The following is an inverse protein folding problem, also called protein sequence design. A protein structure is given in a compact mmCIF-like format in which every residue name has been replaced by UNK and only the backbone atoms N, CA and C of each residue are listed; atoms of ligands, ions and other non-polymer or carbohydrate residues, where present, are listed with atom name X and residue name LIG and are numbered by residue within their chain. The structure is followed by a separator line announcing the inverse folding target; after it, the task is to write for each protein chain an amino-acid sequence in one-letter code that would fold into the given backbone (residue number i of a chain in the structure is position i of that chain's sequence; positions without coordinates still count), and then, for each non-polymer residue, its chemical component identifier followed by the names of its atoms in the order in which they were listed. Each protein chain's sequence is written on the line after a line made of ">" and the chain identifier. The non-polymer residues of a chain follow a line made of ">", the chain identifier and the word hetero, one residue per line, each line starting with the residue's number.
data_IF_358954489394
#
_entry.id   IF_358954489394
#
_cell.length_a   1.000
_cell.length_b   1.000
_cell.length_c   1.000
_cell.angle_alpha   90.00
_cell.angle_beta   90.00
_cell.angle_gamma   90.00
#
_symmetry.space_group_name_H-M   'P 1'
#
loop_
_entity.id
_entity.type
_entity.pdbx_description
1 polymer ?
#
# COMPACT_ATOMS: atom_id res chain seq x y z
N UNK A 1 42.79 15.68 38.08
CA UNK A 1 41.97 15.94 36.25
C UNK A 1 42.17 15.13 35.53
N UNK A 2 43.05 13.94 35.44
CA UNK A 2 43.18 13.06 34.78
C UNK A 2 42.08 12.04 35.07
N UNK A 3 42.36 11.68 35.94
CA UNK A 3 41.12 10.48 36.55
C UNK A 3 39.70 10.61 36.52
N UNK A 4 39.09 12.33 36.58
CA UNK A 4 37.53 12.41 35.94
C UNK A 4 37.55 12.27 34.44
N UNK A 5 39.06 12.66 33.98
CA UNK A 5 38.33 12.39 32.21
C UNK A 5 38.30 10.84 32.08
N UNK A 6 38.70 9.59 32.67
CA UNK A 6 39.10 8.35 32.38
C UNK A 6 37.62 7.66 33.01
N UNK A 7 36.92 8.09 33.88
CA UNK A 7 35.84 7.65 34.13
C UNK A 7 34.80 7.98 33.43
N UNK A 8 34.47 9.33 33.20
CA UNK A 8 33.68 9.77 31.96
C UNK A 8 34.16 9.51 30.88
N UNK A 9 34.98 9.12 30.32
CA UNK A 9 34.89 8.33 28.76
C UNK A 9 34.23 6.41 29.25
N UNK A 10 34.51 5.73 30.57
CA UNK A 10 33.79 5.11 30.82
C UNK A 10 32.23 4.91 30.97
N UNK A 11 32.32 5.70 31.34
CA UNK A 11 30.39 6.42 31.41
C UNK A 11 29.96 6.75 30.27
N UNK A 12 30.68 7.35 29.56
CA UNK A 12 30.02 7.63 27.60
C UNK A 12 30.36 6.42 27.02
N UNK A 13 31.35 5.38 27.05
CA UNK A 13 31.61 4.46 26.56
C UNK A 13 30.66 3.22 27.37
N UNK A 14 30.04 3.01 28.58
CA UNK A 14 29.20 2.24 28.78
C UNK A 14 27.58 2.39 28.24
N UNK A 15 27.46 4.27 27.94
CA UNK A 15 26.47 5.02 28.08
C UNK A 15 25.89 4.45 26.09
N UNK A 16 27.67 4.07 25.25
CA UNK A 16 26.96 3.68 24.26
C UNK A 16 26.82 2.52 23.81
N UNK A 17 27.50 1.40 24.81
CA UNK A 17 26.88 0.22 24.77
C UNK A 17 25.70 0.05 25.11
N UNK A 18 25.01 0.82 25.88
CA UNK A 18 23.48 0.46 26.20
C UNK A 18 23.09 1.47 25.74
N UNK A 19 23.36 2.53 24.52
CA UNK A 19 22.32 3.12 23.61
C UNK A 19 22.24 2.25 22.55
N UNK A 20 23.27 1.09 22.47
CA UNK A 20 23.07 0.47 21.59
C UNK A 20 21.93 -0.93 21.53
N UNK A 21 20.68 -0.72 20.64
CA UNK A 21 20.20 -1.59 21.06
C UNK A 21 20.14 -3.14 20.25
N UNK A 22 20.45 -4.32 20.84
CA UNK A 22 20.58 -5.51 20.58
C UNK A 22 19.92 -5.89 19.09
N UNK A 23 20.62 -6.72 18.14
CA UNK A 23 19.74 -6.41 17.25
C UNK A 23 18.61 -7.94 17.41
N UNK A 24 18.01 -7.69 17.04
CA UNK A 24 16.82 -8.50 17.22
C UNK A 24 16.84 -9.95 16.43
N UNK A 25 16.35 -11.10 17.14
CA UNK A 25 16.99 -12.46 16.87
C UNK A 25 16.60 -13.26 15.64
N UNK A 26 15.44 -12.37 15.09
CA UNK A 26 14.63 -12.40 14.10
C UNK A 26 15.95 -12.22 13.08
N UNK A 27 16.08 -10.90 12.91
CA UNK A 27 17.32 -10.37 11.75
C UNK A 27 18.29 -11.45 11.71
N UNK A 28 18.85 -11.56 13.08
CA UNK A 28 19.97 -12.88 13.43
C UNK A 28 20.05 -14.14 12.74
N UNK A 29 18.55 -14.78 12.71
CA UNK A 29 17.84 -15.61 12.18
C UNK A 29 18.07 -15.70 10.80
N UNK A 30 17.96 -14.66 10.01
CA UNK A 30 17.54 -14.78 8.92
C UNK A 30 18.99 -14.34 8.36
N UNK A 31 20.06 -13.85 8.95
CA UNK A 31 21.05 -13.63 8.19
C UNK A 31 22.02 -15.00 8.16
N UNK A 32 21.51 -15.40 9.08
CA UNK A 32 22.54 -16.79 9.44
C UNK A 32 22.23 -17.40 8.43
N UNK A 33 20.43 -17.79 8.26
CA UNK A 33 19.98 -18.58 7.51
C UNK A 33 20.36 -18.54 5.72
N UNK A 34 20.21 -16.93 5.57
CA UNK A 34 20.75 -16.43 4.08
C UNK A 34 22.07 -16.23 3.65
N UNK A 35 22.65 -16.15 4.70
CA UNK A 35 24.50 -16.47 4.66
C UNK A 35 25.26 -15.32 3.64
N UNK A 36 23.84 -14.51 2.75
CA UNK A 36 25.19 -13.95 1.62
C UNK A 36 24.06 -11.92 1.38
N UNK A 37 25.33 -11.18 0.98
CA UNK A 37 25.12 -10.42 1.11
C UNK A 37 24.17 -10.26 -0.38
N UNK A 38 23.02 -10.07 -0.80
CA UNK A 38 22.82 -9.80 -2.38
C UNK A 38 23.18 -9.07 -2.73
N UNK A 39 24.18 -9.07 -3.39
CA UNK A 39 24.47 -8.49 -5.14
C UNK A 39 23.43 -7.81 -5.73
N UNK A 40 23.65 -6.87 -6.14
CA UNK A 40 22.35 -6.37 -6.69
C UNK A 40 22.23 -7.34 -8.26
N UNK A 41 21.01 -8.42 -8.03
CA UNK A 41 20.26 -8.74 -8.93
C UNK A 41 19.79 -7.93 -9.48
N UNK A 42 19.87 -7.97 -11.09
CA UNK A 42 19.26 -6.57 -12.07
C UNK A 42 17.44 -6.99 -11.72
N UNK A 43 16.73 -5.43 -11.82
CA UNK A 43 15.18 -5.63 -11.51
C UNK A 43 14.86 -6.77 -11.40
N UNK A 44 13.79 -7.01 -11.03
CA UNK A 44 13.20 -8.43 -11.32
C UNK A 44 12.58 -8.84 -12.47
N UNK A 45 12.83 -10.08 -12.63
CA UNK A 45 11.77 -10.53 -13.84
C UNK A 45 10.66 -10.33 -13.64
N UNK A 46 10.09 -9.90 -12.82
CA UNK A 46 8.69 -9.62 -12.70
C UNK A 46 9.11 -8.33 -13.33
N UNK A 47 8.52 -7.78 -14.64
CA UNK A 47 8.35 -6.73 -15.13
C UNK A 47 7.01 -6.02 -14.90
N UNK A 48 6.51 -5.73 -13.33
CA UNK A 48 6.36 -4.40 -12.70
C UNK A 48 6.27 -3.64 -14.00
N UNK A 49 4.83 -2.95 -14.65
CA UNK A 49 5.16 -1.84 -15.14
C UNK A 49 5.63 -0.59 -14.51
N UNK A 50 6.93 -0.46 -13.90
CA UNK A 50 7.38 0.29 -13.10
C UNK A 50 7.96 1.56 -14.67
N UNK A 51 7.86 2.81 -14.51
CA UNK A 51 8.02 3.54 -15.46
C UNK A 51 9.31 3.92 -16.04
N UNK A 52 10.17 2.71 -15.25
CA UNK A 52 11.40 2.68 -16.23
C UNK A 52 11.76 1.75 -17.46
N UNK A 53 10.48 1.27 -17.50
CA UNK A 53 10.09 -0.02 -18.30
C UNK A 53 9.14 0.54 -19.46
N UNK A 54 8.82 1.56 -19.90
CA UNK A 54 7.97 2.28 -20.50
C UNK A 54 8.65 3.40 -21.63
N UNK A 55 9.42 3.54 -21.34
CA UNK A 55 10.39 4.52 -22.24
C UNK A 55 10.45 4.08 -23.17
N UNK A 56 10.01 5.24 -24.38
CA UNK A 56 10.80 5.09 -25.82
C UNK A 56 11.67 5.79 -26.22
N UNK A 57 12.59 5.92 -27.57
CA UNK A 57 13.38 6.59 -27.04
C UNK A 57 13.90 8.05 -27.25
N UNK A 58 12.75 8.45 -27.47
CA UNK A 58 12.32 9.87 -26.98
C UNK A 58 12.13 10.50 -25.62
N UNK A 59 11.79 9.07 -24.54
CA UNK A 59 11.86 9.60 -23.19
C UNK A 59 9.86 9.65 -23.00
N UNK A 60 8.75 9.36 -24.06
CA UNK A 60 7.44 9.95 -23.88
C UNK A 60 6.79 8.86 -23.27
N UNK A 61 6.58 9.16 -21.79
CA UNK A 61 5.79 8.05 -21.40
C UNK A 61 4.71 8.33 -22.08
N UNK A 62 3.85 8.25 -23.09
CA UNK A 62 2.00 7.86 -23.32
C UNK A 62 1.41 6.74 -22.09
N UNK A 63 0.54 7.59 -21.50
CA UNK A 63 -0.19 6.54 -20.97
C UNK A 63 -1.71 5.56 -22.42
N UNK A 64 -1.04 4.81 -22.43
CA UNK A 64 -2.44 3.82 -22.95
C UNK A 64 -2.91 3.17 -22.00
N UNK A 65 -3.87 4.25 -21.26
CA UNK A 65 -4.98 2.77 -20.39
C UNK A 65 -5.09 1.87 -21.22
N UNK A 66 -4.74 0.37 -21.15
CA UNK A 66 -4.89 -0.26 -22.31
C UNK A 66 -6.24 -0.62 -22.59
N UNK A 67 -7.02 -0.39 -21.03
CA UNK A 67 -8.20 -1.26 -20.99
C UNK A 67 -9.09 -0.12 -20.95
N UNK A 68 -9.16 1.15 -21.48
CA UNK A 68 -10.08 1.81 -21.83
C UNK A 68 -9.25 3.16 -22.63
N UNK A 69 -8.37 2.72 -23.36
CA UNK A 69 -8.39 3.50 -24.67
C UNK A 69 -9.46 3.15 -25.78
N UNK A 70 -10.56 1.99 -25.59
CA UNK A 70 -11.00 2.59 -26.72
C UNK A 70 -12.34 3.37 -26.39
N UNK A 71 -11.77 4.33 -25.36
CA UNK A 71 -13.01 5.17 -24.87
C UNK A 71 -12.13 7.01 -25.12
N UNK A 72 -11.24 6.56 -25.72
CA UNK A 72 -11.02 7.99 -26.00
C UNK A 72 -9.89 9.09 -25.03
N UNK A 73 -9.46 7.84 -23.85
CA UNK A 73 -8.16 8.11 -22.79
C UNK A 73 -7.22 8.20 -23.02
N UNK A 74 -6.84 8.25 -24.74
CA UNK A 74 -5.02 8.12 -25.02
C UNK A 74 -4.23 9.15 -24.59
N UNK A 75 -5.20 9.88 -23.89
CA UNK A 75 -3.67 11.29 -24.08
C UNK A 75 -4.04 11.39 -22.25
N UNK A 76 -4.65 10.83 -21.22
CA UNK A 76 -4.11 10.95 -19.93
C UNK A 76 -2.73 10.92 -19.58
N UNK A 77 -2.46 12.31 -18.56
CA UNK A 77 -1.20 11.94 -18.06
C UNK A 77 -0.34 10.65 -16.97
N UNK A 78 0.19 10.23 -17.11
CA UNK A 78 0.82 8.66 -16.84
C UNK A 78 0.77 8.92 -15.43
N UNK A 79 0.55 7.90 -14.94
CA UNK A 79 1.26 7.45 -13.11
C UNK A 79 2.71 7.51 -13.32
N UNK A 80 3.48 8.21 -11.73
CA UNK A 80 4.84 8.24 -11.85
C UNK A 80 5.32 9.71 -12.55
N UNK A 81 4.39 10.37 -13.45
CA UNK A 81 4.78 11.57 -13.97
C UNK A 81 5.42 12.71 -12.50
N UNK A 82 6.51 13.29 -12.78
CA UNK A 82 6.85 14.51 -11.86
C UNK A 82 6.12 15.92 -12.53
N UNK A 83 5.31 16.41 -12.10
CA UNK A 83 4.82 17.77 -12.89
C UNK A 83 6.31 18.66 -12.92
N UNK A 84 6.36 19.50 -14.13
CA UNK A 84 7.26 20.27 -13.81
C UNK A 84 6.46 21.82 -13.56
N UNK A 85 7.39 23.02 -13.55
CA UNK A 85 6.78 24.23 -13.27
C UNK A 85 6.08 25.13 -14.51
N UNK A 86 5.91 24.17 -15.72
CA UNK A 86 5.12 24.16 -17.07
C UNK A 86 4.13 23.75 -16.80
N UNK A 87 3.87 22.89 -16.15
CA UNK A 87 2.36 21.88 -16.00
C UNK A 87 1.53 22.73 -15.72
N UNK A 88 0.14 22.65 -16.08
CA UNK A 88 -0.94 23.98 -16.65
C UNK A 88 -1.99 23.02 -15.52
N UNK A 89 -1.81 22.08 -14.84
CA UNK A 89 -2.63 21.35 -13.67
C UNK A 89 -3.21 22.59 -12.43
N UNK A 90 -3.97 23.04 -12.42
CA UNK A 90 -4.55 23.73 -11.38
C UNK A 90 -4.67 22.33 -9.90
N UNK A 91 -4.31 22.97 -8.74
CA UNK A 91 -4.72 22.15 -7.49
C UNK A 91 -5.92 22.45 -6.67
N UNK A 92 -6.89 21.32 -6.55
CA UNK A 92 -8.06 22.00 -5.46
C UNK A 92 -7.75 21.61 -4.22
N UNK A 93 -6.87 20.70 -3.84
CA UNK A 93 -6.73 20.67 -2.14
C UNK A 93 -5.12 20.10 -2.30
N UNK A 94 -4.46 20.14 -1.09
CA UNK A 94 -3.62 19.64 -0.52
C UNK A 94 -3.78 19.45 0.56
N UNK A 95 -2.88 18.17 1.41
CA UNK A 95 -3.10 17.63 2.72
C UNK A 95 -1.49 16.56 2.73
N UNK A 96 -1.04 17.07 3.23
CA UNK A 96 0.90 17.01 3.55
C UNK A 96 1.39 16.52 2.42
N UNK A 97 1.46 15.72 1.81
CA UNK A 97 1.91 14.88 0.38
C UNK A 97 1.45 14.91 -0.84
N UNK A 98 0.05 15.01 -0.67
CA UNK A 98 -0.83 14.39 -0.82
C UNK A 98 -1.72 15.69 -1.87
N UNK A 99 -2.04 15.86 -3.03
CA UNK A 99 -2.67 16.99 -3.43
C UNK A 99 -3.46 16.22 -4.70
N UNK A 100 -4.78 16.67 -5.05
CA UNK A 100 -5.53 16.65 -6.31
C UNK A 100 -5.96 17.95 -6.49
N UNK A 101 -6.08 17.79 -8.00
CA UNK A 101 -6.12 18.39 -9.15
C UNK A 101 -7.54 19.14 -9.25
N UNK A 102 -7.94 19.98 -9.82
CA UNK A 102 -9.31 20.48 -10.31
C UNK A 102 -9.63 19.43 -11.87
N UNK A 103 -10.86 19.09 -11.97
CA UNK A 103 -11.66 18.53 -12.54
C UNK A 103 -11.06 19.12 -14.43
N UNK A 104 -10.42 18.50 -15.07
CA UNK A 104 -10.57 18.84 -15.99
C UNK A 104 -11.47 18.37 -17.45
N UNK A 105 -12.30 18.95 -18.21
CA UNK A 105 -12.91 18.37 -19.10
C UNK A 105 -12.28 17.47 -20.16
N UNK A 106 -12.48 16.45 -20.61
CA UNK A 106 -12.44 15.78 -21.92
C UNK A 106 -12.91 16.75 -23.33
N UNK A 107 -12.01 16.90 -24.53
CA UNK A 107 -12.45 17.85 -25.89
C UNK A 107 -13.17 16.90 -26.73
N UNK A 108 -12.45 15.33 -26.27
CA UNK A 108 -13.00 14.72 -27.33
C UNK A 108 -14.19 14.37 -26.97
N UNK A 109 -14.89 13.59 -27.62
CA UNK A 109 -16.30 12.54 -27.81
C UNK A 109 -16.09 10.94 -26.90
N UNK A 110 -15.95 11.20 -25.96
CA UNK A 110 -14.96 10.04 -24.90
C UNK A 110 -16.88 9.60 -24.43
N UNK A 111 -16.54 8.19 -23.17
CA UNK A 111 -17.77 7.96 -22.80
C UNK A 111 -17.30 9.00 -21.29
N UNK A 112 -16.45 9.15 -20.99
CA UNK A 112 -15.95 10.61 -20.00
C UNK A 112 -16.02 11.88 -20.44
N UNK A 113 -16.39 12.45 -19.34
CA UNK A 113 -16.53 14.00 -19.48
C UNK A 113 -15.32 14.69 -18.93
N UNK A 114 -14.17 14.32 -18.09
CA UNK A 114 -13.30 14.99 -17.51
C UNK A 114 -12.64 13.95 -16.57
N UNK A 115 -11.57 14.56 -16.09
CA UNK A 115 -10.62 13.75 -15.32
C UNK A 115 -10.20 14.73 -14.41
N UNK A 116 -9.63 14.06 -13.10
CA UNK A 116 -8.64 14.76 -12.23
C UNK A 116 -7.72 13.88 -11.81
N UNK A 117 -6.67 14.49 -11.40
CA UNK A 117 -4.95 14.05 -10.84
C UNK A 117 -4.79 13.45 -9.02
N UNK A 118 -4.27 12.82 -8.66
CA UNK A 118 -3.83 12.58 -7.52
C UNK A 118 -2.44 12.68 -7.73
N UNK A 119 -1.83 13.38 -6.84
CA UNK A 119 0.15 13.63 -6.62
C UNK A 119 0.15 13.17 -5.15
N UNK A 120 1.40 12.22 -5.37
CA UNK A 120 1.90 12.26 -3.77
C UNK A 120 3.42 12.23 -4.45
N UNK A 121 4.25 13.88 -3.51
CA UNK A 121 5.33 14.49 -3.62
C UNK A 121 5.78 14.69 -5.28
N UNK A 122 4.26 15.44 -5.58
CA UNK A 122 4.36 16.08 -7.07
C UNK A 122 4.35 14.94 -7.85
N UNK A 123 3.98 14.01 -8.00
CA UNK A 123 4.32 12.90 -8.63
C UNK A 123 3.11 11.97 -9.07
N UNK A 124 2.13 11.76 -10.16
CA UNK A 124 1.05 11.32 -10.27
C UNK A 124 1.00 10.28 -9.84
N UNK A 125 -0.16 9.53 -8.71
CA UNK A 125 0.06 8.18 -8.66
C UNK A 125 -1.37 7.98 -8.76
N UNK A 126 -2.28 8.59 -8.80
CA UNK A 126 -4.01 8.58 -8.99
C UNK A 126 -4.81 9.18 -10.16
N UNK A 127 -5.46 8.76 -10.43
CA UNK A 127 -6.59 9.68 -11.85
C UNK A 127 -7.83 9.27 -11.77
N UNK A 128 -8.67 9.97 -11.29
CA UNK A 128 -10.27 10.12 -11.63
C UNK A 128 -10.81 10.23 -13.07
N UNK A 129 -11.96 9.60 -13.78
CA UNK A 129 -12.25 9.73 -14.86
C UNK A 129 -13.75 9.56 -14.22
N UNK A 130 -14.46 10.76 -14.86
CA UNK A 130 -15.76 11.53 -14.35
C UNK A 130 -16.66 10.71 -15.55
N UNK A 131 -18.26 10.63 -15.57
CA UNK A 131 -18.87 10.10 -16.30
C UNK A 131 -20.23 10.23 -16.24
N UNK A 132 -21.23 10.16 -17.14
CA UNK A 132 -22.80 10.68 -16.35
C UNK A 132 -23.23 9.44 -15.95
N UNK A 133 -23.91 9.73 -14.68
CA UNK A 133 -24.44 8.83 -14.06
C UNK A 133 -26.24 8.52 -14.39
N UNK A 134 -26.44 9.09 -15.49
CA UNK A 134 -28.03 8.90 -15.94
C UNK A 134 -27.66 7.86 -17.06
N UNK A 135 -26.52 8.05 -17.41
CA UNK A 135 -26.26 6.67 -18.84
C UNK A 135 -25.85 5.68 -18.36
N UNK A 136 -26.82 4.92 -17.70
CA UNK A 136 -26.62 3.40 -17.23
C UNK A 136 -25.60 2.14 -18.35
N UNK A 137 -25.71 3.03 -19.49
CA UNK A 137 -25.32 2.35 -20.93
C UNK A 137 -23.74 2.34 -20.52
N UNK A 138 -23.24 3.64 -20.42
CA UNK A 138 -21.80 4.08 -19.90
C UNK A 138 -21.32 2.98 -19.01
N UNK A 139 -22.03 3.24 -18.16
CA UNK A 139 -21.24 2.46 -16.69
C UNK A 139 -21.08 0.59 -17.15
N UNK A 140 -21.93 0.05 -17.73
CA UNK A 140 -21.89 -1.07 -18.02
C UNK A 140 -21.02 -1.43 -18.96
N UNK A 141 -20.51 -0.60 -19.76
CA UNK A 141 -19.83 -0.60 -21.13
C UNK A 141 -18.10 -0.70 -20.64
N UNK A 142 -18.05 0.29 -19.91
CA UNK A 142 -17.08 0.54 -18.63
C UNK A 142 -16.67 -0.98 -18.18
N UNK A 143 -17.62 -1.61 -17.54
CA UNK A 143 -17.63 -2.50 -16.49
C UNK A 143 -17.46 -3.85 -17.03
N UNK A 144 -17.97 -4.14 -18.21
CA UNK A 144 -17.84 -5.15 -19.38
C UNK A 144 -15.92 -5.31 -19.90
N UNK A 145 -15.64 -3.95 -19.98
CA UNK A 145 -14.09 -3.91 -20.16
C UNK A 145 -13.00 -4.12 -19.18
N UNK A 146 -13.26 -3.58 -17.68
CA UNK A 146 -12.71 -3.82 -16.87
C UNK A 146 -13.07 -6.01 -16.75
N UNK A 147 -14.14 -5.88 -16.93
CA UNK A 147 -14.37 -7.74 -16.93
C UNK A 147 -13.31 -8.51 -17.85
N UNK A 148 -13.65 -7.79 -19.27
CA UNK A 148 -12.82 -8.72 -20.22
C UNK A 148 -10.79 -8.30 -19.62
N UNK A 149 -10.34 -7.07 -19.35
CA UNK A 149 -8.91 -7.11 -18.80
C UNK A 149 -8.88 -7.95 -17.41
N UNK A 150 -9.38 -7.25 -16.42
CA UNK A 150 -8.90 -8.26 -15.30
C UNK A 150 -9.63 -9.95 -14.99
N UNK A 151 -10.43 -10.23 -15.70
CA UNK A 151 -11.10 -11.69 -15.51
C UNK A 151 -12.00 -11.63 -14.77
N UNK A 152 -11.98 -11.27 -13.67
CA UNK A 152 -12.73 -10.88 -12.22
C UNK A 152 -12.75 -9.71 -11.40
N UNK A 153 -13.96 -9.15 -10.95
CA UNK A 153 -13.39 -8.39 -9.49
C UNK A 153 -13.39 -9.04 -8.60
N UNK A 154 -12.52 -8.15 -7.96
CA UNK A 154 -11.82 -8.37 -6.29
C UNK A 154 -12.89 -8.29 -5.26
N UNK A 155 -14.07 -7.31 -5.66
CA UNK A 155 -15.30 -6.94 -4.56
C UNK A 155 -16.21 -5.87 -5.30
N UNK A 156 -17.37 -6.50 -5.38
CA UNK A 156 -18.64 -5.95 -5.56
C UNK A 156 -19.34 -5.37 -4.33
N UNK A 157 -19.55 -4.39 -4.03
CA UNK A 157 -20.45 -3.95 -3.14
C UNK A 157 -21.19 -2.25 -3.54
N UNK A 158 -22.41 -1.98 -3.02
CA UNK A 158 -23.14 -0.87 -3.27
C UNK A 158 -23.25 0.22 -4.19
N UNK A 159 -22.80 -0.81 -5.46
CA UNK A 159 -22.66 0.18 -6.49
C UNK A 159 -20.98 0.59 -6.71
N UNK A 160 -20.22 -0.06 -5.92
CA UNK A 160 -18.73 0.07 -6.31
C UNK A 160 -18.41 -1.13 -7.12
N UNK A 161 -17.37 -1.29 -7.86
CA UNK A 161 -16.43 -2.71 -8.51
C UNK A 161 -15.15 -1.91 -8.53
N UNK A 162 -14.24 -3.39 -7.64
CA UNK A 162 -13.30 -3.09 -7.88
C UNK A 162 -12.21 -4.28 -8.11
N UNK A 163 -11.51 -4.02 -9.20
CA UNK A 163 -10.13 -4.59 -9.80
C UNK A 163 -9.05 -4.34 -9.02
N UNK A 164 -8.09 -5.33 -9.30
CA UNK A 164 -6.70 -5.04 -9.38
C UNK A 164 -6.15 -6.48 -10.09
N UNK A 165 -4.03 -5.38 -10.74
CA UNK A 165 -3.69 -6.57 -11.30
C UNK A 165 -2.28 -6.17 -10.33
N UNK A 166 -1.04 -6.75 -11.33
CA UNK A 166 -0.42 -6.28 -10.25
C UNK A 166 0.39 -5.18 -10.62
N UNK A 167 -0.09 -4.20 -11.63
CA UNK A 167 0.28 -2.67 -11.86
C UNK A 167 -0.25 -1.54 -11.28
N UNK A 168 -1.89 -1.98 -11.05
CA UNK A 168 -2.76 -0.88 -11.06
C UNK A 168 -4.27 -1.69 -10.00
N UNK A 169 -4.77 -0.72 -9.77
CA UNK A 169 -6.35 -0.71 -8.63
C UNK A 169 -7.48 -0.01 -9.26
N UNK A 170 -8.51 -0.32 -9.71
CA UNK A 170 -9.20 0.74 -10.20
C UNK A 170 -10.44 0.32 -9.97
N UNK A 171 -11.31 1.38 -9.14
CA UNK A 171 -12.22 1.42 -8.34
C UNK A 171 -13.41 2.35 -9.60
N UNK A 172 -14.31 1.00 -9.75
CA UNK A 172 -15.45 1.78 -10.57
C UNK A 172 -16.39 1.81 -9.69
N UNK A 173 -16.78 3.37 -9.38
CA UNK A 173 -18.09 4.27 -8.85
C UNK A 173 -19.60 4.97 -9.74
N UNK A 174 -20.24 4.77 -8.85
CA UNK A 174 -21.37 6.28 -9.56
C UNK A 174 -21.14 7.21 -9.97
N UNK A 175 -21.05 7.14 -11.76
CA UNK A 175 -20.37 8.88 -12.29
C UNK A 175 -18.67 9.18 -12.03
N UNK A 176 -17.93 8.06 -11.61
CA UNK A 176 -16.63 7.92 -11.49
C UNK A 176 -15.77 6.71 -11.68
N UNK A 177 -14.73 6.30 -12.49
CA UNK A 177 -13.68 4.96 -12.72
C UNK A 177 -12.65 6.11 -11.31
N UNK A 178 -11.49 5.61 -10.57
CA UNK A 178 -11.07 5.30 -9.88
C UNK A 178 -9.72 4.65 -10.01
N UNK A 179 -8.45 5.06 -10.73
CA UNK A 179 -7.37 4.56 -11.05
C UNK A 179 -6.13 4.62 -10.25
N UNK A 180 -5.76 3.90 -9.74
CA UNK A 180 -4.90 3.58 -8.74
C UNK A 180 -3.14 3.02 -9.30
N UNK A 181 -2.24 3.62 -9.52
CA UNK A 181 -1.04 2.67 -9.00
C UNK A 181 -0.84 1.98 -8.20
N UNK A 182 -0.22 0.69 -8.31
CA UNK A 182 0.11 0.43 -7.72
C UNK A 182 1.90 0.11 -6.62
N UNK A 183 2.31 1.28 -7.45
CA UNK A 183 3.67 2.00 -7.25
C UNK A 183 3.28 2.56 -5.79
N UNK A 184 3.70 1.83 -4.53
CA UNK A 184 3.44 2.42 -3.44
C UNK A 184 4.25 3.38 -2.89
N UNK A 185 4.38 4.40 -2.66
CA UNK A 185 4.60 5.80 -2.14
C UNK A 185 4.39 5.01 -0.46
N UNK A 186 5.54 4.98 0.26
CA UNK A 186 5.39 4.42 1.89
C UNK A 186 4.81 5.80 2.70
N UNK A 187 3.55 5.22 3.30
CA UNK A 187 3.25 6.41 4.43
C UNK A 187 4.53 6.21 5.25
N UNK A 188 4.81 7.18 5.83
CA UNK A 188 6.08 6.92 6.99
C UNK A 188 5.37 7.36 8.36
N UNK A 189 5.02 6.60 9.33
CA UNK A 189 4.08 6.77 10.66
C UNK A 189 5.46 6.91 11.53
N UNK A 190 5.57 8.25 11.78
CA UNK A 190 6.16 8.26 13.14
C UNK A 190 5.67 7.83 14.80
N UNK A 191 6.04 6.54 15.21
CA UNK A 191 4.90 5.53 16.17
C UNK A 191 5.72 6.49 17.77
N UNK A 192 7.57 6.65 17.93
CA UNK A 192 7.85 6.71 18.88
C UNK A 192 9.15 7.46 18.10
N UNK A 193 9.53 8.58 19.22
CA UNK A 193 11.14 9.15 19.07
C UNK A 193 12.44 7.94 18.70
N UNK A 194 12.82 7.73 17.43
CA UNK A 194 13.69 6.87 16.84
C UNK A 194 12.87 5.52 16.41
N UNK A 195 11.22 5.44 16.14
CA UNK A 195 10.80 4.53 15.69
C UNK A 195 9.70 4.75 14.57
N UNK A 196 10.14 4.43 13.48
CA UNK A 196 8.55 4.59 12.47
C UNK A 196 8.38 3.61 11.73
N UNK A 197 7.16 3.61 11.15
CA UNK A 197 6.56 2.22 10.37
C UNK A 197 6.40 2.97 9.01
N UNK A 198 6.89 2.08 8.07
CA UNK A 198 6.98 2.01 7.04
C UNK A 198 5.90 1.36 6.19
N UNK A 199 4.72 2.10 6.09
CA UNK A 199 3.07 1.44 6.05
C UNK A 199 3.15 1.59 4.39
N UNK A 200 2.29 0.38 4.04
CA UNK A 200 2.30 0.58 2.77
C UNK A 200 0.74 -0.11 1.95
N UNK A 201 -0.04 1.31 2.36
CA UNK A 201 -1.30 1.35 2.32
C UNK A 201 -1.93 1.01 0.91
N UNK A 202 -3.16 -0.30 0.95
CA UNK A 202 -3.69 0.11 -0.45
C UNK A 202 -4.47 1.49 -0.77
N UNK A 203 -5.05 1.86 -1.92
CA UNK A 203 -5.45 2.97 -2.37
C UNK A 203 -7.15 2.80 -1.92
N UNK A 204 -7.54 1.44 -1.33
CA UNK A 204 -9.39 1.76 -0.84
C UNK A 204 -9.16 0.65 0.00
N UNK A 205 -10.03 1.05 1.16
CA UNK A 205 -10.74 0.45 1.87
C UNK A 205 -11.90 -0.90 1.46
N UNK A 206 -12.57 -1.69 1.91
CA UNK A 206 -13.38 -2.57 1.96
C UNK A 206 -14.79 -2.24 2.44
N UNK A 207 -15.30 -2.10 1.58
CA UNK A 207 -16.64 -1.51 2.42
C UNK A 207 -18.01 -1.71 2.12
N UNK A 208 -18.67 -2.08 3.32
CA UNK A 208 -20.04 -2.94 3.75
C UNK A 208 -20.93 -2.60 4.51
N UNK A 209 -22.08 -1.87 4.36
CA UNK A 209 -22.98 -1.45 5.70
C UNK A 209 -22.84 -0.55 6.56
N UNK A 210 -22.21 0.39 6.21
CA UNK A 210 -21.68 1.89 7.15
C UNK A 210 -19.82 1.00 7.96
N UNK A 211 -19.70 -0.47 7.63
CA UNK A 211 -18.10 -0.48 8.22
C UNK A 211 -16.92 -0.27 7.03
N UNK A 212 -16.27 -0.63 7.30
CA UNK A 212 -14.88 -0.43 6.61
C UNK A 212 -13.83 -1.23 7.08
N UNK A 213 -12.90 -1.67 6.11
CA UNK A 213 -11.76 -2.88 6.55
C UNK A 213 -10.83 -2.55 5.37
N UNK A 214 -9.04 -2.33 6.27
CA UNK A 214 -8.10 -2.38 5.47
C UNK A 214 -6.92 -2.70 6.05
N UNK A 215 -6.24 -4.02 4.96
CA UNK A 215 -5.19 -5.17 5.30
C UNK A 215 -4.00 -4.18 4.58
N UNK A 216 -2.82 -3.96 5.51
CA UNK A 216 -1.97 -3.06 4.81
C UNK A 216 -0.40 -3.97 5.89
N UNK A 217 0.27 -4.12 4.75
CA UNK A 217 1.80 -4.60 5.06
C UNK A 217 2.31 -3.73 5.66
N UNK A 218 3.56 -3.91 6.60
CA UNK A 218 4.71 -2.48 6.97
C UNK A 218 5.75 -3.23 7.56
N UNK A 219 7.01 -2.61 7.53
CA UNK A 219 8.28 -2.61 8.50
C UNK A 219 8.22 -1.22 9.29
N UNK A 220 8.15 -2.19 10.76
CA UNK A 220 9.09 -1.46 12.14
C UNK A 220 10.47 -1.00 11.74
N UNK A 221 10.94 0.00 11.65
CA UNK A 221 12.62 0.63 12.04
C UNK A 221 12.45 0.94 13.04
N UNK A 222 13.16 0.67 13.80
CA UNK A 222 13.94 1.49 15.17
C UNK A 222 15.10 1.67 14.96
N UNK A 223 16.06 2.43 15.98
CA UNK A 223 17.43 2.39 16.07
C UNK A 223 17.91 0.98 15.86
N UNK A 224 19.29 1.87 14.93
CA UNK A 224 20.74 0.46 14.81
C UNK A 224 20.13 -0.23 13.70
N UNK A 225 19.12 -0.21 12.70
CA UNK A 225 18.10 -0.61 11.48
C UNK A 225 17.78 -2.22 11.78
N UNK A 226 17.07 -1.88 13.14
CA UNK A 226 16.31 -3.53 13.90
C UNK A 226 14.92 -2.64 12.80
N UNK A 227 14.81 -4.18 12.10
CA UNK A 227 13.39 -4.02 11.00
C UNK A 227 12.46 -5.33 11.62
N UNK A 228 11.32 -5.00 11.77
CA UNK A 228 10.42 -6.11 11.94
C UNK A 228 9.60 -5.57 11.02
N UNK A 229 8.95 -6.90 10.11
CA UNK A 229 7.91 -6.73 9.43
C UNK A 229 6.48 -7.32 10.14
N UNK A 230 5.76 -6.79 10.06
CA UNK A 230 4.10 -6.35 10.45
C UNK A 230 3.03 -6.35 9.70
N UNK A 231 2.15 -6.45 9.85
CA UNK A 231 0.73 -5.62 9.41
C UNK A 231 -0.30 -5.72 10.43
N UNK A 232 -1.07 -5.17 9.54
CA UNK A 232 -1.91 -3.90 10.51
C UNK A 232 -3.36 -3.95 9.62
N UNK A 233 -4.66 -4.24 10.41
CA UNK A 233 -5.71 -4.49 9.75
C UNK A 233 -6.95 -3.21 10.46
N UNK A 234 -6.74 -2.25 9.97
CA UNK A 234 -7.47 -0.66 9.93
C UNK A 234 -9.32 -1.29 10.05
N UNK A 235 -9.44 -1.19 10.45
CA UNK A 235 -11.55 -1.40 10.42
C UNK A 235 -12.53 -0.32 11.62
N UNK A 236 -13.44 0.34 10.48
CA UNK A 236 -14.36 0.81 11.13
C UNK A 236 -15.95 0.70 11.16
N UNK A 237 -16.65 0.40 12.21
CA UNK A 237 -18.23 0.12 11.69
C UNK A 237 -18.99 0.49 12.86
N UNK A 238 -20.23 0.42 12.80
CA UNK A 238 -21.19 1.18 13.52
C UNK A 238 -21.43 0.92 15.12
N UNK A 239 -21.22 1.80 15.82
CA UNK A 239 -20.93 1.07 17.17
C UNK A 239 -22.50 -0.30 17.51
N UNK A 240 -21.54 -0.59 18.71
CA UNK A 240 -22.70 -1.20 19.40
C UNK A 240 -22.92 -2.89 18.51
N UNK A 241 -22.19 -2.86 17.38
CA UNK A 241 -22.12 -4.37 16.37
C UNK A 241 -20.85 -5.33 17.34
N UNK A 242 -21.34 -6.28 17.58
CA UNK A 242 -20.18 -7.75 17.74
C UNK A 242 -19.64 -7.26 16.31
N UNK A 243 -18.63 -6.58 15.95
CA UNK A 243 -17.32 -6.59 14.75
C UNK A 243 -16.25 -6.45 14.98
N UNK A 244 -15.77 -6.65 16.37
CA UNK A 244 -14.31 -6.58 16.86
C UNK A 244 -14.03 -8.34 16.09
N UNK A 245 -12.74 -8.35 15.11
CA UNK A 245 -11.85 -8.97 14.79
C UNK A 245 -11.07 -9.74 15.33
N UNK A 246 -10.71 -10.83 16.53
CA UNK A 246 -9.89 -11.18 16.99
C UNK A 246 -8.73 -12.14 16.29
N UNK A 247 -8.81 -12.36 15.40
CA UNK A 247 -7.61 -13.11 14.46
C UNK A 247 -8.07 -13.07 13.04
N UNK A 248 -6.93 -13.40 12.48
CA UNK A 248 -6.58 -13.40 10.93
C UNK A 248 -5.67 -14.52 10.95
N UNK A 249 -6.32 -15.34 9.26
CA UNK A 249 -6.63 -16.49 8.96
C UNK A 249 -5.66 -16.06 7.24
N UNK A 250 -4.07 -16.61 6.86
CA UNK A 250 -3.68 -16.07 5.35
C UNK A 250 -3.83 -17.92 5.14
N UNK A 251 -3.99 -18.30 4.49
CA UNK A 251 -5.12 -19.42 3.79
C UNK A 251 -4.38 -19.72 2.25
N UNK A 252 -3.00 -20.49 2.09
CA UNK A 252 -2.23 -20.43 0.97
C UNK A 252 -2.33 -21.80 0.64
N UNK A 253 -1.48 -22.19 -0.40
CA UNK A 253 -1.59 -23.45 -1.19
C UNK A 253 -1.21 -24.67 -0.45
N UNK A 254 -0.49 -24.68 0.31
CA UNK A 254 -0.11 -25.61 1.29
C UNK A 254 0.07 -25.32 2.79
N UNK A 255 -0.12 -23.95 3.34
CA UNK A 255 -0.39 -23.85 4.99
C UNK A 255 -1.40 -22.82 5.03
N UNK A 256 -1.94 -22.70 6.45
CA UNK A 256 -2.70 -21.53 6.87
C UNK A 256 -1.77 -21.10 8.11
N UNK A 257 -1.29 -19.83 7.69
CA UNK A 257 -0.81 -18.88 8.99
C UNK A 257 -2.15 -18.31 9.72
N UNK A 258 -2.14 -18.80 10.81
CA UNK A 258 -2.77 -18.49 12.15
C UNK A 258 -2.50 -17.29 12.74
N UNK A 259 -2.89 -15.71 13.12
CA UNK A 259 -2.33 -14.99 14.01
C UNK A 259 -3.39 -14.07 14.35
N UNK A 260 -3.15 -14.01 15.90
CA UNK A 260 -3.92 -12.75 16.80
C UNK A 260 -3.84 -11.72 16.10
N UNK A 261 -5.02 -11.08 16.14
CA UNK A 261 -5.36 -9.56 15.98
C UNK A 261 -5.38 -8.83 17.23
N UNK A 262 -4.26 -7.96 17.59
CA UNK A 262 -3.86 -7.48 18.90
C UNK A 262 -4.86 -5.58 18.39
N UNK A 263 -5.18 -5.01 19.20
CA UNK A 263 -5.87 -3.81 19.15
C UNK A 263 -4.65 -3.01 19.64
N UNK A 264 -4.18 -1.71 18.75
CA UNK A 264 -3.49 -0.58 19.80
C UNK A 264 -4.64 0.07 19.86
N UNK A 265 -4.86 0.43 18.92
CA UNK A 265 -6.12 2.23 19.01
C UNK A 265 -7.25 1.69 18.65
N UNK A 266 -8.42 1.97 19.71
CA UNK A 266 -9.65 2.15 20.07
C UNK A 266 -10.73 3.32 19.75
N UNK A 267 -11.28 4.19 19.13
CA UNK A 267 -11.74 5.30 19.01
C UNK A 267 -13.23 5.37 18.89
N UNK A 268 -13.84 6.36 19.53
CA UNK A 268 -15.63 6.29 19.59
C UNK A 268 -15.76 7.72 18.74
N UNK A 269 -15.91 7.83 17.86
CA UNK A 269 -16.43 9.36 17.38
C UNK A 269 -18.03 9.24 17.08
N UNK A 270 -18.29 10.64 17.61
CA UNK A 270 -19.83 10.80 17.62
C UNK A 270 -20.08 11.98 16.80
N UNK A 271 -19.83 12.11 15.52
CA UNK A 271 -20.01 12.91 14.99
C UNK A 271 -21.71 13.07 13.90
N UNK A 272 -22.53 12.63 14.87
CA UNK A 272 -24.21 12.15 14.58
C UNK A 272 -24.00 11.02 13.88
N UNK A 273 -23.11 10.02 13.86
CA UNK A 273 -23.61 8.52 13.68
C UNK A 273 -22.27 7.75 14.68
N UNK A 274 -22.59 7.16 15.68
CA UNK A 274 -21.93 6.59 16.53
C UNK A 274 -20.75 5.49 16.11
N UNK A 275 -19.69 5.88 15.39
CA UNK A 275 -18.76 4.74 14.63
C UNK A 275 -17.51 4.53 15.82
N UNK A 276 -17.15 2.80 15.56
CA UNK A 276 -16.33 2.53 16.47
C UNK A 276 -15.04 2.13 15.23
N UNK A 277 -14.36 2.79 15.66
CA UNK A 277 -12.62 3.04 14.34
C UNK A 277 -11.49 1.30 15.52
N UNK A 278 -10.89 0.56 14.94
CA UNK A 278 -9.55 -0.02 15.10
C UNK A 278 -8.79 -0.16 14.68
N UNK A 279 -7.36 0.04 15.17
CA UNK A 279 -5.98 -0.41 14.23
C UNK A 279 -5.44 -1.65 15.37
N UNK A 280 -5.00 -2.57 14.70
CA UNK A 280 -4.30 -3.43 14.84
C UNK A 280 -3.03 -3.74 15.06
N UNK A 281 -1.82 -4.09 15.37
CA UNK A 281 -0.73 -4.70 15.07
C UNK A 281 -0.59 -6.09 15.41
N UNK A 282 0.13 -6.47 14.35
CA UNK A 282 0.70 -8.12 14.19
C UNK A 282 1.89 -8.14 13.26
N UNK A 283 3.10 -8.55 14.88
CA UNK A 283 4.48 -8.91 13.78
C UNK A 283 4.41 -10.31 13.56
N UNK A 284 5.11 -10.48 12.26
CA UNK A 284 5.34 -11.44 11.60
C UNK A 284 6.50 -11.64 11.17
N UNK A 285 7.14 -13.08 10.97
CA UNK A 285 8.46 -13.91 10.45
C UNK A 285 8.62 -13.19 8.88
N UNK A 286 9.52 -12.83 8.35
CA UNK A 286 9.74 -12.77 7.23
C UNK A 286 9.52 -13.99 6.32
N UNK A 287 9.32 -14.82 7.01
CA UNK A 287 9.08 -16.16 6.33
C UNK A 287 7.89 -16.21 5.70
N UNK A 288 6.71 -15.89 6.58
CA UNK A 288 5.51 -15.75 6.45
C UNK A 288 5.20 -14.61 5.60
N UNK A 289 5.80 -13.53 5.04
CA UNK A 289 5.70 -12.67 4.07
C UNK A 289 6.01 -13.58 2.91
N UNK A 290 7.31 -13.89 2.61
CA UNK A 290 8.01 -14.50 1.63
C UNK A 290 6.72 -15.89 1.33
N UNK A 291 6.14 -16.28 1.73
CA UNK A 291 5.40 -17.70 1.70
C UNK A 291 3.94 -17.15 0.92
N UNK A 292 3.85 -16.08 1.58
CA UNK A 292 2.56 -15.34 1.24
C UNK A 292 2.85 -14.64 -0.60
N UNK A 293 4.09 -14.35 -0.70
CA UNK A 293 4.42 -13.23 -1.84
C UNK A 293 4.21 -14.12 -3.09
N UNK A 294 5.26 -15.90 -2.49
CA UNK A 294 5.23 -16.90 -3.61
C UNK A 294 4.06 -17.63 -3.70
N UNK A 295 3.02 -17.49 -2.87
CA UNK A 295 1.84 -18.29 -3.49
C UNK A 295 1.11 -17.88 -4.48
N UNK A 296 0.29 -18.59 -5.47
CA UNK A 296 -0.24 -18.42 -6.61
C UNK A 296 -1.83 -17.62 -5.87
N UNK A 297 -2.38 -18.25 -5.20
CA UNK A 297 -3.74 -17.87 -4.68
C UNK A 297 -3.90 -17.49 -3.29
N UNK A 298 -4.18 -16.73 -2.22
CA UNK A 298 -3.92 -16.19 -0.86
C UNK A 298 -5.99 -16.00 -0.66
N UNK A 299 -5.83 -16.76 0.20
CA UNK A 299 -7.20 -16.55 1.17
C UNK A 299 -7.05 -15.91 2.24
N UNK A 300 -7.56 -14.68 2.58
CA UNK A 300 -8.05 -13.97 3.89
C UNK A 300 -8.92 -14.29 4.30
N UNK A 301 -9.02 -14.89 6.00
CA UNK A 301 -10.14 -14.96 6.56
C UNK A 301 -10.14 -14.04 7.76
N UNK A 302 -11.05 -13.17 8.14
CA UNK A 302 -10.48 -12.39 9.33
C UNK A 302 -12.00 -12.91 9.99
N UNK A 303 -11.65 -13.35 11.61
CA UNK A 303 -12.67 -13.97 12.58
C UNK A 303 -12.62 -13.53 13.52
N UNK A 304 -14.06 -13.15 13.98
CA UNK A 304 -14.55 -12.04 14.95
C UNK A 304 -15.86 -11.95 15.92
N UNK A 305 -16.19 -11.36 16.59
CA UNK A 305 -17.54 -11.87 17.73
C UNK A 305 -18.45 -11.69 16.75
N UNK A 306 -18.51 -11.52 15.73
CA UNK A 306 -19.94 -11.05 14.41
C UNK A 306 -19.69 -12.07 13.52
N UNK A 307 -18.73 -12.91 13.16
CA UNK A 307 -18.94 -14.05 12.31
C UNK A 307 -17.18 -14.17 11.50
N UNK A 308 -17.15 -14.52 10.27
CA UNK A 308 -16.14 -14.75 9.45
C UNK A 308 -16.17 -13.83 7.89
N UNK A 309 -15.27 -13.32 7.84
CA UNK A 309 -15.36 -12.27 6.61
C UNK A 309 -13.66 -13.39 5.71
N UNK A 310 -14.40 -14.10 4.60
CA UNK A 310 -13.65 -14.66 3.54
C UNK A 310 -13.04 -14.13 2.30
N UNK A 311 -11.67 -13.45 2.30
CA UNK A 311 -12.05 -13.01 0.51
C UNK A 311 -10.70 -13.63 0.59
N UNK A 312 -10.72 -13.50 -1.11
CA UNK A 312 -8.82 -13.73 -2.03
C UNK A 312 -8.01 -12.52 -1.92
N UNK A 313 -6.97 -12.44 -1.32
CA UNK A 313 -6.30 -11.41 -1.30
C UNK A 313 -6.26 -10.56 -2.54
N UNK A 314 -6.69 -9.38 -2.70
CA UNK A 314 -6.19 -8.67 -4.15
C UNK A 314 -5.11 -8.32 -4.59
N UNK A 315 -4.32 -8.12 -5.90
CA UNK A 315 -3.30 -7.49 -6.31
C UNK A 315 -3.03 -6.64 -5.73
N UNK A 316 -3.23 -5.73 -5.01
CA UNK A 316 -2.73 -4.71 -4.33
C UNK A 316 -2.47 -4.85 -2.77
N UNK A 317 -3.07 -6.04 -2.20
CA UNK A 317 -2.58 -6.34 -0.56
C UNK A 317 -1.21 -7.17 -1.26
N UNK A 318 -1.47 -8.26 -2.32
CA UNK A 318 -0.37 -8.71 -2.45
C UNK A 318 0.92 -7.97 -2.85
N UNK A 319 0.93 -6.91 -3.73
CA UNK A 319 2.09 -5.40 -3.75
C UNK A 319 2.66 -4.94 -2.08
N UNK A 320 1.55 -4.66 -1.59
CA UNK A 320 1.47 -4.61 -0.10
C UNK A 320 2.74 -5.19 0.52
N UNK A 321 2.60 -6.95 0.46
CA UNK A 321 3.24 -7.89 1.26
C UNK A 321 4.74 -8.17 0.32
N UNK A 322 4.31 -8.04 -0.76
CA UNK A 322 5.91 -8.04 -1.53
C UNK A 322 6.74 -6.95 -1.42
N UNK A 323 6.23 -5.74 -1.26
CA UNK A 323 6.65 -4.40 -1.20
C UNK A 323 7.69 -4.38 0.50
N UNK A 324 6.84 -5.18 1.50
CA UNK A 324 7.01 -4.76 3.26
C UNK A 324 8.15 -6.08 3.02
N UNK A 325 8.03 -7.27 2.31
CA UNK A 325 9.24 -8.35 2.57
C UNK A 325 10.43 -8.07 1.48
N UNK A 326 10.26 -6.62 0.50
CA UNK A 326 11.62 -7.08 -0.27
C UNK A 326 12.30 -6.14 0.62
N UNK A 327 11.61 -4.72 1.12
CA UNK A 327 11.89 -3.79 1.47
C UNK A 327 12.93 -4.41 2.98
N UNK A 328 12.39 -5.34 4.18
CA UNK A 328 12.62 -6.43 4.89
C UNK A 328 14.16 -6.86 4.63
N UNK A 329 13.59 -8.18 3.22
CA UNK A 329 15.00 -8.83 2.55
C UNK A 329 16.12 -7.16 2.17
N UNK A 330 16.07 -6.22 1.77
CA UNK A 330 16.84 -5.60 1.26
C UNK A 330 17.63 -4.87 2.41
N UNK A 331 17.24 -4.57 3.42
CA UNK A 331 17.60 -3.66 4.23
C UNK A 331 18.26 -4.38 5.55
N UNK A 332 18.01 -5.78 5.61
CA UNK A 332 18.50 -6.63 6.57
C UNK A 332 19.83 -6.81 5.78
N UNK A 333 20.12 -7.30 4.84
CA UNK A 333 20.97 -8.03 3.86
C UNK A 333 22.32 -6.98 3.27
N UNK A 334 21.51 -5.91 3.20
CA UNK A 334 22.45 -4.66 2.81
C UNK A 334 22.34 -3.65 3.96
N UNK A 335 23.01 -3.85 4.86
CA UNK A 335 22.62 -2.55 6.13
C UNK A 335 23.37 -1.28 5.44
N UNK A 336 24.73 -1.51 4.53
CA UNK A 336 25.62 -0.69 4.63
C UNK A 336 25.26 0.05 3.13
N UNK A 337 24.44 -0.24 2.80
CA UNK A 337 23.50 0.75 2.03
C UNK A 337 23.13 1.71 2.00
N UNK A 338 22.37 2.03 2.94
CA UNK A 338 21.65 3.26 3.61
C UNK A 338 23.13 4.04 4.10
N UNK A 339 24.05 3.76 4.54
CA UNK A 339 25.09 4.48 4.80
C UNK A 339 25.98 5.06 3.27
N UNK A 340 25.96 4.56 1.91
CA UNK A 340 26.67 4.84 1.10
C UNK A 340 25.57 6.18 -0.07
N UNK A 341 24.86 6.49 0.72
CA UNK A 341 24.23 7.76 -0.48
C UNK A 341 24.09 8.57 0.86
N UNK A 342 24.83 8.73 1.73
CA UNK A 342 25.11 10.31 2.79
C UNK A 342 26.58 10.89 1.85
#
# INVERSE_FOLDING_TARGET
>A
MKYYIVTMLLWVGVIQVFAQQPRLKQVDEYLAATGQTVELKGAPERQYGLLSTLYNNQKNLMLNLPDLEDYGAREVIPFGFRLSTASEIELAGQNENMAESTVRPFYSKSIFSGVSYQFCDSVIYGITLFYDTQDNAKRAAIEKNLDRHFKKADYEQGGAVVYSDPDYAVRLLPGKVELYSLFHFPVVETFYPGVSHKVWYGPYNYEANGASVMLAFYNQESKENNIQSAFKVNYKYPAGKPFKMNLIRFILDDITYELPLEIEYSDVTDGGKAVEERDTRTFVFPEVLKAIDRSKTVKVELVGEGGRLLYEMPAFQRASVHTAYEYFRWNVTNPMAKYRAW
#
